data_IF_088863430879
#
_entry.id   IF_088863430879
#
_cell.length_a   1.000
_cell.length_b   1.000
_cell.length_c   1.000
_cell.angle_alpha   90.00
_cell.angle_beta   90.00
_cell.angle_gamma   90.00
#
_symmetry.space_group_name_H-M   'P 1'
#
loop_
_entity.id
_entity.type
_entity.pdbx_description
1 polymer ?
#
# COMPACT_ATOMS: atom_id res chain seq x y z
N UNK A 1 7.39 3.80 -30.97
CA UNK A 1 7.48 2.70 -30.17
C UNK A 1 7.21 2.67 -28.66
N UNK A 2 6.54 3.16 -28.20
CA UNK A 2 6.32 3.42 -26.74
C UNK A 2 5.33 2.87 -26.05
N UNK A 3 5.00 1.68 -26.51
CA UNK A 3 3.96 0.98 -25.60
C UNK A 3 4.74 -0.22 -24.36
N UNK A 4 5.56 0.06 -24.21
CA UNK A 4 6.35 -0.77 -23.03
C UNK A 4 6.21 0.11 -22.05
N UNK A 5 6.54 1.37 -22.25
CA UNK A 5 6.54 2.38 -20.91
C UNK A 5 5.26 2.62 -19.92
N UNK A 6 4.25 2.53 -20.79
CA UNK A 6 2.66 2.69 -20.03
C UNK A 6 2.36 1.57 -19.24
N UNK A 7 2.59 0.37 -20.09
CA UNK A 7 2.59 -1.18 -19.03
C UNK A 7 2.77 -1.12 -18.33
N UNK A 8 4.31 -0.85 -18.05
CA UNK A 8 5.52 -1.24 -16.41
C UNK A 8 4.33 -0.13 -15.77
N UNK A 9 4.42 1.17 -15.87
CA UNK A 9 3.80 2.17 -15.08
C UNK A 9 2.19 1.48 -14.65
N UNK A 10 1.72 1.03 -15.55
CA UNK A 10 0.38 0.56 -14.98
C UNK A 10 0.37 -0.51 -14.13
N UNK A 11 1.45 -1.55 -14.42
CA UNK A 11 1.73 -2.63 -13.82
C UNK A 11 2.12 -1.77 -12.35
N UNK A 12 2.89 -0.95 -11.97
CA UNK A 12 3.27 -0.78 -11.01
C UNK A 12 1.91 -0.14 -9.95
N UNK A 13 1.43 0.44 -10.61
CA UNK A 13 -0.07 1.26 -9.74
C UNK A 13 -0.98 0.19 -9.50
N UNK A 14 -1.17 -0.92 -10.75
CA UNK A 14 -1.80 -2.11 -9.57
C UNK A 14 -0.86 -2.83 -8.78
N UNK A 15 0.18 -3.62 -8.69
CA UNK A 15 1.19 -3.94 -7.72
C UNK A 15 1.33 -3.29 -6.35
N UNK A 16 1.22 -1.62 -6.25
CA UNK A 16 0.79 -1.04 -4.93
C UNK A 16 -0.37 -1.20 -4.19
N UNK A 17 -1.60 -1.24 -5.53
CA UNK A 17 -2.90 -1.32 -5.08
C UNK A 17 -2.90 -2.59 -4.33
N UNK A 18 -2.95 -3.51 -5.24
CA UNK A 18 -2.83 -4.47 -4.96
C UNK A 18 -2.24 -5.16 -3.58
N UNK A 19 -1.08 -4.85 -3.26
CA UNK A 19 -0.07 -5.32 -2.22
C UNK A 19 -0.76 -4.22 -0.99
N UNK A 20 -1.54 -3.12 -1.02
CA UNK A 20 -2.26 -2.36 0.08
C UNK A 20 -3.24 -3.02 0.58
N UNK A 21 -4.23 -3.72 -0.43
CA UNK A 21 -5.02 -4.14 -0.33
C UNK A 21 -5.60 -5.70 0.09
N UNK A 22 -4.04 -6.12 -0.15
CA UNK A 22 -3.71 -7.66 0.54
C UNK A 22 -3.50 -7.48 1.86
N UNK A 23 -2.65 -6.24 2.21
CA UNK A 23 -2.36 -5.65 3.59
C UNK A 23 -3.61 -5.45 4.91
N UNK A 24 -4.63 -5.75 3.97
CA UNK A 24 -5.63 -5.10 4.74
C UNK A 24 -6.61 -6.52 4.54
N UNK A 25 -6.69 -7.45 3.76
CA UNK A 25 -7.08 -8.38 3.36
C UNK A 25 -6.72 -9.88 3.99
N UNK A 26 -5.70 -9.89 4.23
CA UNK A 26 -4.92 -10.90 5.01
C UNK A 26 -5.55 -11.17 6.18
N UNK A 27 -5.19 -9.71 6.98
CA UNK A 27 -5.54 -9.54 8.30
C UNK A 27 -7.03 -10.15 8.73
N UNK A 28 -7.36 -9.46 8.12
CA UNK A 28 -9.22 -9.63 8.31
C UNK A 28 -9.61 -11.11 7.97
N UNK A 29 -8.82 -11.84 7.10
CA UNK A 29 -9.20 -13.79 6.85
C UNK A 29 -8.69 -14.00 8.26
N UNK A 30 -7.62 -13.81 8.88
CA UNK A 30 -6.67 -14.79 10.16
C UNK A 30 -7.70 -14.19 11.09
N UNK A 31 -7.90 -12.94 11.43
CA UNK A 31 -9.05 -13.07 11.80
C UNK A 31 -10.13 -13.88 12.00
N UNK A 32 -10.95 -13.95 10.85
CA UNK A 32 -11.70 -14.75 10.92
C UNK A 32 -11.35 -16.02 10.81
N UNK A 33 -10.88 -16.41 10.53
CA UNK A 33 -10.20 -18.37 11.71
C UNK A 33 -9.77 -17.99 13.11
N UNK A 34 -10.05 -16.76 13.53
CA UNK A 34 -9.53 -16.92 15.14
C UNK A 34 -8.12 -17.01 15.37
N UNK A 35 -7.27 -17.01 14.24
CA UNK A 35 -6.11 -17.66 14.49
C UNK A 35 -5.44 -16.50 15.10
N UNK A 36 -5.88 -14.71 15.04
CA UNK A 36 -5.16 -13.41 15.74
C UNK A 36 -6.15 -12.55 16.66
N UNK A 37 -5.78 -12.73 17.30
CA UNK A 37 -6.82 -11.38 18.47
C UNK A 37 -7.26 -10.32 17.82
N UNK A 38 -8.51 -9.44 17.85
CA UNK A 38 -8.59 -8.36 16.81
C UNK A 38 -8.23 -7.38 17.14
N UNK A 39 -6.99 -7.50 18.43
CA UNK A 39 -6.28 -6.44 18.68
C UNK A 39 -5.16 -6.35 18.04
N UNK A 40 -4.62 -7.07 17.90
CA UNK A 40 -3.60 -7.74 16.91
C UNK A 40 -3.67 -7.64 15.13
N UNK A 41 -4.97 -7.87 14.51
CA UNK A 41 -5.70 -7.47 13.58
C UNK A 41 -5.48 -5.80 13.31
N UNK A 42 -6.09 -5.10 14.27
CA UNK A 42 -5.94 -3.49 13.88
C UNK A 42 -4.38 -2.91 13.71
N UNK A 43 -3.58 -3.26 15.33
CA UNK A 43 -2.32 -2.52 14.78
C UNK A 43 -1.31 -3.40 13.91
N UNK A 44 -1.87 -4.38 13.59
CA UNK A 44 -1.47 -4.84 11.75
C UNK A 44 -2.26 -3.83 10.37
N UNK A 45 -3.13 -3.43 10.42
CA UNK A 45 -3.43 -2.99 9.83
C UNK A 45 -3.13 -1.04 9.74
N UNK A 46 -3.23 -0.41 11.03
CA UNK A 46 -2.33 0.93 11.53
C UNK A 46 -0.94 1.26 10.94
N UNK A 47 -0.14 -0.01 11.33
CA UNK A 47 1.20 -0.13 11.10
C UNK A 47 1.55 0.12 9.72
N UNK A 48 0.22 -0.99 8.34
CA UNK A 48 1.03 -0.78 7.43
C UNK A 48 0.05 0.30 6.68
N UNK A 49 -0.93 1.21 7.27
CA UNK A 49 -1.26 2.72 6.47
C UNK A 49 -0.71 4.06 7.01
N UNK A 50 0.24 3.35 7.98
CA UNK A 50 1.43 4.12 8.89
C UNK A 50 2.54 4.86 7.99
N UNK A 51 3.11 3.68 7.46
CA UNK A 51 4.11 3.46 6.34
C UNK A 51 3.99 4.02 4.84
N UNK A 52 2.26 3.70 4.21
CA UNK A 52 2.23 3.97 3.50
C UNK A 52 1.96 5.36 3.16
N UNK A 53 1.09 5.82 4.60
CA UNK A 53 0.74 7.51 4.24
C UNK A 53 1.95 8.02 4.85
N UNK A 54 3.18 8.05 5.71
CA UNK A 54 3.99 8.27 5.36
C UNK A 54 5.15 8.49 3.89
N UNK A 55 5.40 7.15 2.92
CA UNK A 55 5.49 7.47 1.79
C UNK A 55 5.05 8.55 0.95
N UNK A 56 3.50 8.42 0.95
CA UNK A 56 2.68 9.92 0.50
C UNK A 56 3.02 10.89 0.81
N UNK A 57 3.14 11.15 2.06
CA UNK A 57 3.79 12.45 2.38
C UNK A 57 4.91 12.99 1.98
N UNK A 58 5.57 12.16 1.69
CA UNK A 58 7.17 12.39 1.38
C UNK A 58 7.48 12.60 -0.01
N UNK A 59 6.44 11.88 -0.39
CA UNK A 59 6.08 11.77 -1.95
C UNK A 59 5.53 12.85 -2.43
N UNK A 60 4.74 13.29 -1.85
CA UNK A 60 3.60 14.64 -2.14
C UNK A 60 4.66 15.98 -1.59
N UNK A 61 5.59 16.31 -0.16
CA UNK A 61 6.10 17.41 0.01
C UNK A 61 7.30 17.35 -0.78
N UNK A 62 7.94 15.95 -1.20
CA UNK A 62 9.37 16.30 -1.86
C UNK A 62 9.60 16.03 -3.38
N UNK A 63 8.76 15.56 -3.56
CA UNK A 63 8.08 15.67 -5.10
C UNK A 63 7.69 17.04 -5.87
N UNK A 64 7.07 17.49 -5.37
CA UNK A 64 7.21 19.14 -5.15
C UNK A 64 8.26 20.20 -5.70
N UNK A 65 9.04 19.50 -4.98
CA UNK A 65 10.57 20.57 -5.28
C UNK A 65 11.15 20.02 -7.09
N UNK A 66 10.68 18.56 -7.42
CA UNK A 66 11.08 18.32 -8.62
C UNK A 66 10.89 18.96 -9.88
N UNK A 67 9.65 19.53 -9.75
CA UNK A 67 8.69 20.46 -11.03
C UNK A 67 9.63 21.41 -11.50
N UNK A 68 11.10 22.05 -11.81
CA UNK A 68 11.46 23.03 -12.33
C UNK A 68 12.43 22.74 -12.94
#
# INVERSE_FOLDING_TARGET
MDSGSSSIVELGRFMTGFLVVMGVALPVVLAHCDLIRPEAMVMSIVGGLLIYGTIISFTMFFHQEEEF
#
